data_IF_391747265585
#
_entry.id   IF_391747265585
#
_cell.length_a   1.000
_cell.length_b   1.000
_cell.length_c   1.000
_cell.angle_alpha   90.00
_cell.angle_beta   90.00
_cell.angle_gamma   90.00
#
_symmetry.space_group_name_H-M   'P 1'
#
loop_
_entity.id
_entity.type
_entity.pdbx_description
1 polymer ?
#
# COMPACT_ATOMS: atom_id res chain seq x y z
N UNK A 1 23.81 23.80 -40.27
CA UNK A 1 22.86 23.50 -38.99
C UNK A 1 24.36 24.24 -37.98
N UNK A 2 23.53 24.74 -37.02
CA UNK A 2 24.37 25.57 -36.09
C UNK A 2 24.48 24.57 -34.88
N UNK A 3 25.69 24.34 -34.04
CA UNK A 3 25.62 23.97 -33.05
C UNK A 3 24.98 24.41 -31.24
N UNK A 4 24.71 23.52 -30.94
CA UNK A 4 23.55 24.40 -29.55
C UNK A 4 24.34 24.91 -28.66
N UNK A 5 24.32 25.89 -27.76
CA UNK A 5 24.65 26.58 -26.73
C UNK A 5 24.84 26.18 -25.84
N UNK A 6 26.02 25.95 -24.74
CA UNK A 6 26.31 25.53 -23.72
C UNK A 6 24.79 26.30 -22.54
N UNK A 7 24.48 25.18 -21.30
CA UNK A 7 23.78 25.19 -20.59
C UNK A 7 24.49 26.16 -19.50
N UNK A 8 24.39 27.37 -19.12
CA UNK A 8 24.84 27.94 -17.38
C UNK A 8 24.11 27.39 -16.74
N UNK A 9 24.80 26.51 -15.75
CA UNK A 9 24.16 26.33 -14.20
C UNK A 9 23.78 27.42 -13.42
N UNK A 10 22.98 27.29 -12.69
CA UNK A 10 22.40 28.61 -11.98
C UNK A 10 23.76 28.41 -10.58
N UNK A 11 24.15 29.74 -10.63
CA UNK A 11 25.15 30.47 -9.39
C UNK A 11 24.43 30.38 -7.75
N UNK A 12 22.89 30.06 -7.77
CA UNK A 12 22.18 30.52 -6.51
C UNK A 12 22.37 29.55 -5.30
N UNK A 13 23.03 28.09 -5.49
CA UNK A 13 22.77 27.21 -4.75
C UNK A 13 24.02 27.06 -4.15
N UNK A 14 24.89 27.39 -4.65
CA UNK A 14 26.10 28.27 -3.48
C UNK A 14 26.18 29.39 -2.53
N UNK A 15 25.88 30.41 -3.02
CA UNK A 15 25.47 31.17 -2.24
C UNK A 15 24.00 30.93 -1.12
N UNK A 16 23.35 30.02 -1.08
CA UNK A 16 22.59 29.52 0.48
C UNK A 16 23.20 28.85 1.24
N UNK A 17 24.40 27.65 0.92
CA UNK A 17 25.24 26.61 1.61
C UNK A 17 26.24 27.07 2.22
N UNK A 18 27.00 28.54 2.04
CA UNK A 18 27.83 29.10 2.36
C UNK A 18 27.22 30.54 3.78
N UNK A 19 25.98 30.82 3.75
CA UNK A 19 25.11 31.15 4.82
C UNK A 19 25.20 31.06 6.13
N UNK A 20 25.08 29.51 5.99
CA UNK A 20 24.40 28.64 6.96
C UNK A 20 25.50 28.37 8.05
N UNK A 21 27.12 28.82 7.22
CA UNK A 21 27.89 28.04 8.70
C UNK A 21 28.46 28.73 9.82
N UNK A 22 27.85 30.38 9.66
CA UNK A 22 28.22 31.53 10.80
C UNK A 22 27.37 32.05 11.52
N UNK A 23 26.63 31.49 12.20
CA UNK A 23 25.56 31.93 13.12
C UNK A 23 26.01 31.95 14.65
N UNK A 24 26.51 32.91 15.51
CA UNK A 24 27.00 32.51 16.48
C UNK A 24 25.96 32.34 18.10
N UNK A 25 26.60 31.12 18.36
CA UNK A 25 26.18 30.61 19.13
C UNK A 25 26.01 31.40 20.48
N UNK A 26 24.79 31.68 21.96
CA UNK A 26 24.86 32.60 22.63
C UNK A 26 25.70 31.42 24.03
N UNK A 27 27.14 31.49 24.16
CA UNK A 27 27.44 30.83 25.32
C UNK A 27 26.86 30.63 26.60
N UNK A 28 25.51 31.89 26.77
CA UNK A 28 25.34 31.67 28.22
C UNK A 28 23.61 30.69 28.51
N UNK A 29 23.25 30.46 26.53
CA UNK A 29 21.77 29.83 26.59
C UNK A 29 21.85 29.14 25.40
N UNK A 30 22.85 29.31 24.86
CA UNK A 30 22.76 28.12 23.18
C UNK A 30 22.14 28.83 22.54
N UNK A 31 21.16 29.41 22.50
CA UNK A 31 20.81 30.40 21.34
C UNK A 31 21.44 30.73 20.02
N UNK A 32 21.29 29.78 18.92
CA UNK A 32 21.67 30.47 17.52
C UNK A 32 21.11 32.08 17.34
N UNK A 33 21.75 32.91 17.17
CA UNK A 33 21.53 34.13 16.88
C UNK A 33 21.81 35.34 15.14
N UNK A 34 21.42 35.79 15.00
CA UNK A 34 21.57 36.57 13.73
C UNK A 34 22.98 36.89 14.06
N UNK A 35 23.65 37.55 12.47
CA UNK A 35 25.33 37.51 12.61
C UNK A 35 25.32 39.20 12.62
N UNK A 36 23.79 40.22 12.77
CA UNK A 36 24.21 41.33 13.13
C UNK A 36 23.73 41.89 14.39
N UNK A 37 23.66 40.87 15.55
CA UNK A 37 23.04 41.43 16.66
C UNK A 37 24.51 40.93 17.76
N UNK A 38 24.26 42.08 18.37
CA UNK A 38 25.51 41.94 19.01
C UNK A 38 24.88 41.47 20.45
N UNK A 39 23.91 40.94 20.59
CA UNK A 39 23.27 40.83 22.09
C UNK A 39 22.17 39.53 21.97
N UNK A 40 22.43 38.59 22.29
CA UNK A 40 21.33 37.55 22.56
C UNK A 40 20.04 37.60 22.96
N UNK A 41 19.03 37.56 21.82
CA UNK A 41 17.79 37.35 22.19
C UNK A 41 17.18 37.35 23.32
N UNK A 42 17.50 36.05 23.77
CA UNK A 42 16.50 35.67 24.65
C UNK A 42 17.11 36.08 26.02
N UNK A 43 18.50 36.25 26.44
CA UNK A 43 19.43 36.54 27.51
C UNK A 43 19.76 37.89 28.05
N UNK A 44 19.87 38.91 26.46
CA UNK A 44 20.76 40.31 26.50
C UNK A 44 22.03 39.89 26.53
N UNK A 45 22.51 38.96 27.06
CA UNK A 45 24.09 38.46 27.05
C UNK A 45 25.01 38.93 25.87
N UNK A 46 25.96 39.94 25.91
CA UNK A 46 26.76 40.15 24.83
C UNK A 46 27.36 38.85 23.78
N UNK A 47 27.40 38.77 22.62
CA UNK A 47 27.56 37.79 21.85
C UNK A 47 29.39 38.18 21.53
N UNK A 48 29.88 39.23 21.56
CA UNK A 48 31.22 39.65 20.93
C UNK A 48 32.58 38.81 22.19
N UNK A 49 31.78 38.50 23.52
CA UNK A 49 32.88 38.24 24.59
C UNK A 49 33.40 36.53 24.44
N UNK A 50 32.44 35.57 23.19
CA UNK A 50 32.67 34.29 23.75
C UNK A 50 34.11 33.89 22.92
N UNK A 51 34.44 34.48 21.66
CA UNK A 51 35.49 34.19 21.25
C UNK A 51 37.20 34.25 22.15
N UNK A 52 36.79 35.25 23.15
CA UNK A 52 38.60 35.14 23.83
C UNK A 52 38.96 34.45 24.94
N UNK A 53 37.82 34.16 25.77
CA UNK A 53 38.14 33.78 27.22
C UNK A 53 38.32 31.77 26.70
N UNK A 54 39.14 31.38 26.68
CA UNK A 54 39.25 29.91 26.89
C UNK A 54 40.90 29.70 27.97
N UNK A 55 40.38 30.40 29.17
CA UNK A 55 41.38 29.83 30.07
C UNK A 55 40.65 30.09 31.33
N UNK A 56 39.71 28.96 32.23
CA UNK A 56 40.09 28.80 33.60
C UNK A 56 39.40 26.83 33.77
N UNK A 57 39.97 26.15 33.90
CA UNK A 57 39.65 25.11 35.42
C UNK A 57 38.84 24.72 35.21
N UNK A 58 39.11 23.51 35.18
CA UNK A 58 38.33 22.05 35.43
C UNK A 58 38.01 22.00 36.74
N UNK A 59 36.94 21.64 37.55
CA UNK A 59 36.61 21.04 39.13
C UNK A 59 35.45 20.30 38.76
N UNK A 60 35.40 18.87 39.01
CA UNK A 60 34.33 17.16 38.95
C UNK A 60 33.64 17.88 39.26
N UNK A 61 32.75 17.22 38.26
CA UNK A 61 31.77 15.68 38.42
C UNK A 61 30.53 15.64 37.49
N UNK A 62 31.04 15.36 36.25
CA UNK A 62 30.12 14.81 35.63
C UNK A 62 30.06 12.96 35.75
N UNK A 63 29.32 12.69 36.41
CA UNK A 63 28.74 10.84 36.24
C UNK A 63 29.20 10.71 34.34
N UNK A 64 30.54 9.50 34.52
CA UNK A 64 30.46 9.04 33.39
C UNK A 64 29.32 8.24 32.70
N UNK A 65 28.97 9.34 31.64
CA UNK A 65 28.72 8.98 30.21
C UNK A 65 29.28 8.68 29.53
N UNK A 66 29.39 7.17 29.21
CA UNK A 66 30.02 6.49 27.80
C UNK A 66 31.17 7.84 27.01
N UNK A 67 32.28 7.87 27.15
CA UNK A 67 32.71 8.57 25.93
C UNK A 67 32.22 7.64 24.71
N UNK A 68 31.81 8.42 23.93
CA UNK A 68 31.52 7.94 22.53
C UNK A 68 32.76 7.95 21.71
N UNK A 69 33.55 6.97 21.73
CA UNK A 69 34.67 7.07 20.78
C UNK A 69 34.44 7.55 19.81
N UNK A 70 34.96 7.84 18.60
CA UNK A 70 35.14 8.59 17.16
C UNK A 70 35.17 7.67 16.24
N UNK A 71 33.52 6.58 16.23
CA UNK A 71 33.05 5.70 15.39
C UNK A 71 33.31 6.14 14.53
N UNK A 72 33.87 5.69 13.28
CA UNK A 72 33.70 5.34 11.90
C UNK A 72 32.76 6.68 11.27
N UNK A 73 32.47 7.59 10.20
CA UNK A 73 31.04 8.12 10.13
C UNK A 73 30.16 7.31 9.13
N UNK A 74 31.01 6.12 8.50
CA UNK A 74 30.34 4.45 8.23
C UNK A 74 29.15 3.78 9.42
N UNK A 75 29.60 3.70 10.47
CA UNK A 75 29.09 3.41 11.72
C UNK A 75 27.98 3.76 11.87
N UNK A 76 27.76 5.34 12.25
CA UNK A 76 26.58 6.42 12.51
C UNK A 76 25.60 5.86 11.67
N UNK A 77 25.97 5.96 10.28
CA UNK A 77 25.29 6.09 9.19
C UNK A 77 24.37 4.71 9.24
N UNK A 78 25.15 3.60 9.23
CA UNK A 78 24.84 2.09 9.35
C UNK A 78 23.79 2.25 10.42
N UNK A 79 23.62 2.72 11.91
CA UNK A 79 22.99 2.65 12.87
C UNK A 79 21.85 3.25 12.59
N UNK A 80 22.33 4.62 12.03
CA UNK A 80 20.54 5.58 11.42
C UNK A 80 19.67 4.23 10.50
N UNK A 81 20.33 4.13 9.61
CA UNK A 81 19.58 3.22 8.36
C UNK A 81 19.21 2.07 8.79
N UNK A 82 20.24 1.31 9.69
CA UNK A 82 19.21 -0.23 10.48
C UNK A 82 18.11 0.25 11.21
N UNK A 83 18.02 1.52 12.56
CA UNK A 83 17.08 2.18 12.93
C UNK A 83 15.85 2.71 12.53
N UNK A 84 16.30 3.17 10.80
CA UNK A 84 14.70 3.73 9.92
C UNK A 84 14.44 2.39 9.84
N UNK A 85 14.85 1.64 8.78
CA UNK A 85 14.68 -0.12 8.81
C UNK A 85 14.00 -0.94 9.67
N UNK A 86 14.23 -0.97 11.09
CA UNK A 86 13.35 -1.39 12.13
C UNK A 86 11.95 -0.80 12.62
N UNK A 87 11.98 0.83 12.54
CA UNK A 87 11.01 1.45 12.86
C UNK A 87 9.78 1.09 11.96
N UNK A 88 10.45 1.01 10.41
CA UNK A 88 9.25 0.78 9.56
C UNK A 88 9.02 -0.44 9.23
N UNK A 89 9.41 -1.68 9.72
CA UNK A 89 9.36 -2.93 9.90
C UNK A 89 8.30 -3.25 10.91
N UNK A 90 8.26 -2.51 11.91
CA UNK A 90 7.52 -2.75 12.95
C UNK A 90 6.71 -1.81 12.70
N UNK A 91 6.37 -0.40 12.36
CA UNK A 91 5.08 0.42 11.55
C UNK A 91 4.08 -1.16 10.88
N UNK A 92 4.49 -1.43 10.12
CA UNK A 92 4.29 -2.13 9.10
C UNK A 92 3.50 -3.32 9.27
N UNK A 93 4.77 -4.12 10.72
CA UNK A 93 4.26 -5.44 11.22
C UNK A 93 2.93 -4.99 12.42
N UNK A 94 2.90 -4.06 12.68
CA UNK A 94 2.03 -3.25 13.38
C UNK A 94 0.15 -3.24 12.82
N UNK A 95 0.79 -2.42 11.69
CA UNK A 95 -0.34 -2.32 10.50
C UNK A 95 -1.02 -3.76 10.53
N UNK A 96 -0.10 -4.68 10.07
CA UNK A 96 -0.86 -5.88 9.54
C UNK A 96 -1.45 -6.41 10.47
N UNK A 97 -0.67 -6.66 11.59
CA UNK A 97 -1.66 -7.44 12.90
C UNK A 97 -3.06 -6.55 12.98
N UNK A 98 -3.16 -4.91 12.84
CA UNK A 98 -4.06 -4.00 13.05
C UNK A 98 -5.65 -4.90 11.79
N UNK A 99 -4.47 -4.98 10.90
CA UNK A 99 -5.65 -5.53 10.15
C UNK A 99 -6.10 -7.03 9.93
N UNK A 100 -5.68 -8.30 10.20
CA UNK A 100 -5.66 -9.10 10.83
C UNK A 100 -7.01 -9.50 12.11
N UNK A 101 -7.02 -8.69 12.96
CA UNK A 101 -7.30 -8.32 14.09
C UNK A 101 -8.65 -7.75 14.38
N UNK A 102 -8.78 -6.64 13.31
CA UNK A 102 -10.17 -5.75 13.33
C UNK A 102 -10.94 -6.60 11.99
N UNK A 103 -10.95 -7.52 11.82
CA UNK A 103 -11.75 -8.47 10.94
C UNK A 103 -12.37 -9.37 11.52
N UNK A 104 -13.71 -10.14 11.44
CA UNK A 104 -14.09 -11.18 11.74
C UNK A 104 -14.03 -12.41 10.72
N UNK A 105 -13.42 -13.51 11.14
CA UNK A 105 -13.08 -14.29 10.32
C UNK A 105 -14.35 -15.34 10.02
N UNK A 106 -14.72 -16.19 8.86
CA UNK A 106 -15.64 -16.85 8.32
C UNK A 106 -16.35 -17.80 9.35
N UNK A 107 -17.62 -17.91 9.74
CA UNK A 107 -17.69 -19.37 10.29
C UNK A 107 -17.89 -20.72 9.76
N UNK A 108 -17.99 -21.47 10.16
CA UNK A 108 -18.02 -22.92 9.46
C UNK A 108 -18.61 -23.29 7.95
N UNK A 109 -20.28 -22.62 8.48
CA UNK A 109 -20.80 -22.57 7.25
C UNK A 109 -20.57 -21.82 5.94
N UNK A 110 -19.78 -20.50 6.41
CA UNK A 110 -19.82 -19.55 5.09
C UNK A 110 -18.54 -20.54 4.93
N UNK A 111 -17.60 -20.84 5.26
CA UNK A 111 -16.18 -21.76 4.92
C UNK A 111 -16.56 -22.90 4.17
N UNK A 112 -17.63 -23.89 4.31
CA UNK A 112 -18.16 -24.87 3.53
C UNK A 112 -19.07 -24.27 1.85
N UNK A 113 -19.41 -22.78 1.98
CA UNK A 113 -19.88 -22.39 1.40
C UNK A 113 -18.60 -21.94 -0.15
N UNK A 114 -17.84 -21.27 0.60
CA UNK A 114 -16.56 -20.37 -0.07
C UNK A 114 -15.51 -22.08 -0.85
N UNK A 115 -15.53 -23.55 0.18
CA UNK A 115 -14.75 -24.73 -0.30
C UNK A 115 -15.44 -25.25 -1.34
N UNK A 116 -16.98 -24.84 -1.51
CA UNK A 116 -17.85 -25.67 -2.62
C UNK A 116 -17.49 -24.79 -3.64
N UNK A 117 -17.56 -23.61 -3.65
CA UNK A 117 -17.60 -22.30 -4.81
C UNK A 117 -16.18 -22.45 -5.33
N UNK A 118 -14.68 -23.08 -4.32
CA UNK A 118 -13.60 -23.17 -5.40
C UNK A 118 -13.54 -24.64 -5.69
N UNK A 119 -14.41 -25.65 -5.52
CA UNK A 119 -14.43 -27.25 -5.67
C UNK A 119 -14.91 -27.16 -7.44
N UNK A 120 -16.27 -25.68 -7.62
CA UNK A 120 -16.72 -25.80 -8.63
C UNK A 120 -15.19 -25.26 -9.79
N UNK A 121 -15.05 -24.27 -9.14
CA UNK A 121 -13.07 -23.38 -9.94
C UNK A 121 -12.51 -24.79 -10.30
N UNK A 122 -12.16 -25.84 -9.62
CA UNK A 122 -11.40 -26.55 -9.81
C UNK A 122 -11.96 -28.09 -10.69
N UNK A 123 -13.42 -28.03 -10.39
CA UNK A 123 -13.69 -29.07 -11.74
C UNK A 123 -14.17 -28.76 -12.67
N UNK A 124 -14.41 -27.41 -13.23
CA UNK A 124 -14.30 -26.32 -14.30
C UNK A 124 -12.73 -26.39 -14.70
N UNK A 125 -11.84 -26.92 -14.37
CA UNK A 125 -10.56 -26.83 -15.23
C UNK A 125 -9.69 -25.46 -14.66
N UNK A 126 -10.25 -24.79 -13.57
CA UNK A 126 -9.28 -23.39 -12.71
C UNK A 126 -8.59 -23.99 -11.60
N UNK A 127 -7.67 -25.65 -12.00
CA UNK A 127 -7.35 -25.94 -10.38
C UNK A 127 -5.80 -24.79 -10.39
N UNK A 128 -5.23 -23.94 -11.07
CA UNK A 128 -4.59 -23.48 -10.29
C UNK A 128 -4.97 -22.23 -9.20
N UNK A 129 -5.89 -21.34 -9.80
CA UNK A 129 -6.82 -20.20 -9.52
C UNK A 129 -7.37 -20.62 -8.00
N UNK A 130 -8.03 -22.28 -8.30
CA UNK A 130 -8.87 -23.15 -7.19
C UNK A 130 -7.52 -23.42 -6.05
N UNK A 131 -6.14 -23.59 -5.96
CA UNK A 131 -5.37 -24.05 -5.61
C UNK A 131 -4.54 -22.80 -4.61
N UNK A 132 -4.24 -21.27 -5.27
CA UNK A 132 -4.46 -20.47 -4.67
C UNK A 132 -5.26 -19.68 -3.70
N UNK A 133 -6.26 -19.74 -3.93
CA UNK A 133 -7.84 -19.70 -2.77
C UNK A 133 -8.02 -20.45 -2.02
N UNK A 134 -7.59 -21.87 -2.25
CA UNK A 134 -7.65 -22.90 -1.10
C UNK A 134 -6.46 -23.01 -0.42
N UNK A 135 -5.40 -22.93 -1.02
CA UNK A 135 -4.23 -22.71 0.37
C UNK A 135 -3.17 -21.52 0.52
N UNK A 136 -3.52 -20.54 -0.11
CA UNK A 136 -3.12 -19.01 -0.14
C UNK A 136 -3.71 -18.03 0.70
N UNK A 137 -5.12 -18.36 0.34
CA UNK A 137 -5.90 -17.36 0.88
C UNK A 137 -6.38 -17.33 2.21
N UNK A 138 -6.39 -16.18 3.25
CA UNK A 138 -7.21 -15.78 3.90
C UNK A 138 -8.58 -15.32 3.77
N UNK A 139 -9.34 -15.65 4.51
CA UNK A 139 -10.64 -15.52 4.04
C UNK A 139 -11.26 -14.86 5.32
N UNK A 140 -11.82 -13.33 5.20
CA UNK A 140 -12.81 -12.65 6.56
C UNK A 140 -14.16 -12.55 6.14
N UNK A 141 -14.91 -12.48 6.88
CA UNK A 141 -16.60 -11.81 6.63
C UNK A 141 -16.58 -9.93 6.73
N UNK A 142 -15.36 -10.01 7.24
CA UNK A 142 -15.89 -8.30 7.32
C UNK A 142 -14.60 -7.46 7.13
N UNK A 143 -14.83 -6.12 6.66
CA UNK A 143 -13.81 -5.09 6.54
C UNK A 143 -13.24 -5.03 8.02
N UNK A 144 -11.59 -4.54 7.58
CA UNK A 144 -11.40 -3.60 8.62
C UNK A 144 -11.24 -2.59 8.65
N UNK A 145 -10.77 -1.99 9.71
CA UNK A 145 -11.61 -0.51 9.88
C UNK A 145 -11.30 0.18 8.67
N UNK A 146 -10.15 0.28 8.09
CA UNK A 146 -9.57 1.17 6.77
C UNK A 146 -10.60 0.72 5.47
N UNK A 147 -10.52 -0.76 5.17
CA UNK A 147 -11.44 -0.58 4.51
C UNK A 147 -13.24 -0.31 4.58
N UNK A 148 -13.70 -0.18 5.69
CA UNK A 148 -14.63 0.44 6.07
C UNK A 148 -15.37 1.64 5.59
N UNK A 149 -14.29 1.96 5.54
CA UNK A 149 -13.74 3.70 5.06
C UNK A 149 -13.89 3.91 3.18
N UNK A 150 -13.15 2.84 2.70
CA UNK A 150 -12.52 2.98 1.70
C UNK A 150 -13.48 2.63 0.98
N UNK A 151 -14.43 1.16 0.82
CA UNK A 151 -14.86 0.10 0.58
C UNK A 151 -16.23 0.37 -0.17
N UNK A 152 -16.51 -0.57 -0.97
CA UNK A 152 -18.07 -0.25 -2.04
C UNK A 152 -19.06 -0.93 -1.20
N UNK A 153 -19.97 -0.61 -0.77
CA UNK A 153 -20.94 -1.28 -0.06
C UNK A 153 -21.91 -2.23 -1.09
N UNK A 154 -21.53 -2.54 -2.55
CA UNK A 154 -22.39 -3.75 -3.26
C UNK A 154 -21.68 -4.57 -3.94
N UNK A 155 -19.78 -4.52 -2.96
CA UNK A 155 -18.91 -5.23 -3.45
C UNK A 155 -19.27 -6.82 -3.02
N UNK A 156 -19.42 -7.94 -3.62
CA UNK A 156 -19.10 -9.59 -3.34
C UNK A 156 -18.05 -9.63 -2.25
N UNK A 157 -16.85 -9.55 -2.94
CA UNK A 157 -15.77 -9.67 -2.67
C UNK A 157 -14.69 -8.69 -2.23
N UNK A 158 -13.56 -8.59 -1.65
CA UNK A 158 -12.54 -7.77 -1.66
C UNK A 158 -11.35 -8.38 -1.73
N UNK A 159 -10.58 -8.30 -2.47
CA UNK A 159 -9.18 -8.40 -2.34
C UNK A 159 -8.01 -7.61 -1.97
N UNK A 160 -7.15 -7.92 -0.42
CA UNK A 160 -6.09 -7.58 -0.13
C UNK A 160 -5.07 -7.72 -0.19
N UNK A 161 -4.34 -7.36 -2.04
CA UNK A 161 -3.40 -7.73 -2.33
C UNK A 161 -1.94 -6.36 -1.91
N UNK A 162 -0.89 -7.41 -1.66
CA UNK A 162 -0.28 -8.64 -1.55
C UNK A 162 -0.55 -9.16 -0.63
N UNK A 163 -1.99 -9.16 0.48
CA UNK A 163 -1.46 -9.57 1.49
C UNK A 163 -2.03 -10.93 1.83
N UNK A 164 -2.87 -11.66 0.32
CA UNK A 164 -3.45 -12.72 0.47
C UNK A 164 -4.45 -13.01 1.56
N UNK A 165 -5.51 -11.77 1.91
CA UNK A 165 -5.93 -11.98 1.96
C UNK A 165 -7.59 -11.40 1.49
N UNK A 166 -8.83 -12.56 1.25
CA UNK A 166 -9.89 -11.63 1.13
C UNK A 166 -11.08 -11.66 1.53
N UNK A 167 -11.71 -10.79 1.28
CA UNK A 167 -13.23 -10.30 2.50
C UNK A 167 -13.96 -10.63 1.58
N UNK A 168 -15.16 -11.46 2.28
CA UNK A 168 -16.04 -12.08 1.45
C UNK A 168 -17.15 -10.97 2.12
N UNK A 169 -18.32 -10.20 1.46
CA UNK A 169 -19.40 -9.57 1.69
C UNK A 169 -20.33 -10.28 2.64
N UNK A 170 -21.33 -9.87 3.12
CA UNK A 170 -23.09 -10.84 3.51
C UNK A 170 -23.68 -11.31 1.64
N UNK A 171 -23.51 -9.80 0.86
CA UNK A 171 -23.59 -10.22 -0.78
C UNK A 171 -23.53 -11.34 -1.29
N UNK A 172 -22.16 -11.85 -1.19
CA UNK A 172 -21.42 -12.91 -1.65
C UNK A 172 -22.14 -14.13 -1.27
N UNK A 173 -22.55 -13.95 -0.50
CA UNK A 173 -23.62 -15.55 0.35
C UNK A 173 -24.87 -15.33 -0.33
N UNK A 174 -25.53 -14.17 0.37
CA UNK A 174 -27.07 -14.19 0.62
C UNK A 174 -27.31 -13.49 -1.18
N UNK A 175 -26.68 -13.35 -2.20
CA UNK A 175 -27.20 -12.50 -2.83
C UNK A 175 -26.79 -13.86 -4.57
N UNK A 176 -25.64 -14.34 -4.26
CA UNK A 176 -24.97 -15.43 -5.01
C UNK A 176 -26.34 -16.49 -5.34
N UNK A 177 -26.31 -16.96 -6.41
CA UNK A 177 -27.47 -18.11 -6.32
C UNK A 177 -27.45 -19.01 -6.63
N UNK A 178 -26.21 -19.07 -6.58
CA UNK A 178 -24.90 -20.47 -6.11
C UNK A 178 -24.55 -20.87 -5.80
N UNK A 179 -23.18 -21.76 -6.01
CA UNK A 179 -21.85 -22.09 -6.02
C UNK A 179 -21.47 -21.89 -7.17
N UNK A 180 -21.81 -21.66 -8.16
CA UNK A 180 -21.42 -21.10 -9.78
C UNK A 180 -21.12 -19.73 -9.73
N UNK A 181 -22.47 -18.48 -9.44
CA UNK A 181 -22.00 -17.37 -9.13
C UNK A 181 -20.46 -17.30 -8.01
N UNK A 182 -20.64 -18.11 -7.13
CA UNK A 182 -19.60 -17.49 -6.12
C UNK A 182 -18.29 -18.11 -6.73
N UNK A 183 -18.33 -19.08 -7.58
CA UNK A 183 -17.01 -19.46 -8.33
C UNK A 183 -16.92 -18.24 -9.11
N UNK A 184 -17.18 -18.13 -9.78
CA UNK A 184 -17.11 -16.37 -10.84
C UNK A 184 -16.97 -15.08 -10.05
N UNK A 185 -17.33 -15.14 -8.77
CA UNK A 185 -16.95 -13.83 -7.95
C UNK A 185 -15.49 -14.28 -7.22
N UNK A 186 -15.50 -15.50 -7.30
CA UNK A 186 -14.08 -16.04 -6.83
C UNK A 186 -12.76 -16.55 -7.99
N UNK A 187 -12.89 -16.35 -9.19
CA UNK A 187 -12.38 -15.76 -10.31
C UNK A 187 -11.61 -14.94 -10.53
N UNK A 188 -12.70 -13.89 -10.08
CA UNK A 188 -12.54 -12.57 -10.04
C UNK A 188 -11.50 -11.91 -9.60
N UNK A 189 -11.26 -12.00 -8.41
CA UNK A 189 -10.52 -12.13 -6.81
C UNK A 189 -8.90 -13.09 -6.77
N UNK A 190 -9.18 -14.15 -7.39
CA UNK A 190 -7.69 -14.87 -7.99
C UNK A 190 -7.15 -13.94 -8.80
N UNK A 191 -8.02 -13.00 -9.81
CA UNK A 191 -6.63 -12.81 -10.85
C UNK A 191 -6.13 -10.90 -9.93
N UNK A 192 -6.87 -10.90 -8.76
CA UNK A 192 -6.20 -9.62 -7.94
C UNK A 192 -4.82 -10.42 -7.13
N UNK A 193 -5.35 -11.29 -6.79
CA UNK A 193 -4.12 -12.11 -5.93
C UNK A 193 -2.82 -12.64 -6.64
N UNK A 194 -2.99 -12.15 -8.08
CA UNK A 194 -1.94 -12.50 -8.85
C UNK A 194 -1.56 -11.57 -9.10
N UNK A 195 -2.24 -10.11 -9.25
CA UNK A 195 -1.58 -8.71 -9.03
C UNK A 195 -1.98 -8.30 -10.20
N UNK A 196 -3.14 -8.54 -10.83
CA UNK A 196 -3.83 -8.46 -12.06
C UNK A 196 -4.77 -7.68 -11.72
N UNK A 197 -4.70 -6.10 -12.18
CA UNK A 197 -5.94 -5.17 -12.62
C UNK A 197 -7.55 -5.33 -13.04
N UNK A 198 -8.09 -4.54 -12.55
CA UNK A 198 -9.97 -4.79 -12.72
C UNK A 198 -10.56 -5.08 -14.41
N UNK A 199 -9.74 -4.40 -15.34
CA UNK A 199 -9.85 -5.11 -16.91
C UNK A 199 -9.22 -6.92 -17.29
N UNK A 200 -8.75 -6.81 -16.53
CA UNK A 200 -7.60 -8.12 -16.71
C UNK A 200 -8.71 -9.16 -16.05
N UNK A 201 -9.29 -8.93 -14.87
CA UNK A 201 -9.89 -9.71 -13.70
C UNK A 201 -11.25 -9.90 -14.54
N UNK A 202 -11.83 -8.74 -14.64
CA UNK A 202 -13.06 -8.58 -15.15
C UNK A 202 -13.32 -9.51 -16.78
N UNK A 203 -12.33 -9.12 -17.57
CA UNK A 203 -12.29 -9.94 -18.85
C UNK A 203 -11.87 -11.54 -18.55
N UNK A 204 -11.02 -11.85 -17.77
CA UNK A 204 -10.76 -13.76 -17.31
C UNK A 204 -12.10 -14.06 -17.35
N UNK A 205 -13.35 -13.46 -16.04
CA UNK A 205 -14.18 -14.14 -15.74
C UNK A 205 -15.19 -13.91 -17.11
N UNK A 206 -15.30 -13.13 -17.84
CA UNK A 206 -16.16 -12.93 -19.14
C UNK A 206 -16.52 -13.70 -19.74
N UNK A 207 -14.68 -14.16 -20.44
CA UNK A 207 -14.48 -14.83 -21.20
C UNK A 207 -14.90 -16.50 -20.67
N UNK A 208 -14.40 -16.59 -19.23
CA UNK A 208 -14.46 -17.94 -18.75
C UNK A 208 -16.29 -18.62 -18.30
N UNK A 209 -17.36 -17.32 -18.66
CA UNK A 209 -18.29 -18.15 -17.98
C UNK A 209 -19.25 -19.12 -18.79
N UNK A 210 -18.93 -19.65 -20.30
CA UNK A 210 -19.18 -20.95 -20.49
C UNK A 210 -18.50 -22.01 -19.39
N UNK A 211 -17.29 -22.19 -19.90
CA UNK A 211 -16.27 -22.59 -18.83
C UNK A 211 -16.81 -23.10 -17.56
N UNK A 212 -17.15 -22.09 -16.61
CA UNK A 212 -17.85 -22.02 -15.18
C UNK A 212 -19.69 -22.85 -15.63
N UNK A 213 -19.89 -22.90 -16.59
CA UNK A 213 -21.48 -23.28 -16.87
C UNK A 213 -22.09 -22.05 -16.22
N UNK A 214 -21.35 -20.67 -16.04
CA UNK A 214 -22.41 -19.07 -15.92
C UNK A 214 -22.72 -18.78 -16.81
N UNK A 215 -23.97 -18.97 -17.71
CA UNK A 215 -24.57 -18.79 -19.11
C UNK A 215 -25.75 -17.81 -19.08
N UNK A 216 -26.12 -16.66 -20.11
CA UNK A 216 -27.00 -16.11 -20.20
C UNK A 216 -28.85 -16.94 -19.51
N UNK A 217 -28.97 -18.16 -20.24
CA UNK A 217 -30.22 -18.85 -19.88
C UNK A 217 -30.08 -19.17 -18.46
N UNK A 218 -29.42 -19.55 -17.56
CA UNK A 218 -29.46 -19.73 -16.29
C UNK A 218 -29.38 -18.93 -15.05
N UNK A 219 -28.35 -17.53 -15.70
CA UNK A 219 -27.91 -16.57 -14.70
C UNK A 219 -27.83 -15.18 -14.86
N UNK A 220 -28.48 -14.88 -16.67
CA UNK A 220 -29.02 -13.82 -16.82
C UNK A 220 -29.59 -12.90 -15.89
N UNK A 221 -30.88 -13.22 -15.66
CA UNK A 221 -31.70 -12.47 -14.22
C UNK A 221 -31.33 -12.32 -13.31
N UNK A 222 -29.98 -12.76 -12.90
CA UNK A 222 -29.35 -12.40 -11.43
C UNK A 222 -28.63 -11.39 -11.54
N UNK A 223 -28.77 -11.06 -10.41
CA UNK A 223 -27.75 -9.38 -9.47
C UNK A 223 -26.48 -9.89 -9.98
N UNK A 224 -25.84 -10.64 -9.83
CA UNK A 224 -24.20 -11.46 -10.12
C UNK A 224 -24.18 -11.35 -11.57
N UNK A 225 -24.54 -11.18 -12.47
CA UNK A 225 -24.55 -11.39 -13.71
C UNK A 225 -24.88 -10.24 -14.11
N UNK A 226 -25.91 -9.49 -14.16
CA UNK A 226 -25.89 -8.20 -14.68
C UNK A 226 -24.99 -7.07 -14.12
N UNK A 227 -24.35 -6.93 -12.84
CA UNK A 227 -23.54 -6.25 -12.25
C UNK A 227 -22.13 -6.53 -12.99
N UNK A 228 -21.53 -8.13 -13.11
CA UNK A 228 -20.71 -8.47 -13.80
C UNK A 228 -20.52 -8.14 -15.24
N UNK A 229 -21.53 -7.79 -15.62
CA UNK A 229 -21.94 -7.61 -17.10
C UNK A 229 -21.53 -6.16 -17.64
N UNK A 230 -22.55 -5.17 -16.31
CA UNK A 230 -22.03 -3.86 -16.29
C UNK A 230 -21.00 -3.59 -16.25
N UNK A 231 -20.16 -4.49 -15.53
CA UNK A 231 -18.60 -3.75 -14.98
C UNK A 231 -17.82 -4.19 -16.31
N UNK A 232 -18.02 -5.06 -16.72
CA UNK A 232 -17.02 -5.74 -17.91
C UNK A 232 -17.31 -4.73 -18.93
N UNK A 233 -18.62 -4.41 -18.81
CA UNK A 233 -18.56 -3.52 -20.26
C UNK A 233 -18.25 -1.68 -20.09
N UNK A 234 -18.00 -1.82 -19.11
CA UNK A 234 -17.40 -0.45 -17.97
C UNK A 234 -15.61 -0.45 -18.68
N UNK A 235 -15.02 -1.44 -17.79
CA UNK A 235 -13.80 -2.21 -17.69
C UNK A 235 -12.98 -2.49 -18.97
N UNK A 236 -13.85 -3.37 -19.86
CA UNK A 236 -13.25 -4.01 -21.16
C UNK A 236 -15.05 -4.02 -21.83
N UNK A 237 -14.73 -2.80 -22.35
CA UNK A 237 -15.90 -2.55 -23.30
C UNK A 237 -15.15 -3.27 -24.95
N UNK A 238 -14.15 -3.25 -25.19
CA UNK A 238 -13.80 -4.42 -26.32
C UNK A 238 -14.53 -5.56 -26.77
N UNK A 239 -14.87 -6.19 -25.52
CA UNK A 239 -15.41 -7.46 -25.30
C UNK A 239 -16.86 -7.50 -25.84
N UNK A 240 -17.62 -6.64 -25.91
CA UNK A 240 -18.91 -5.95 -26.40
C UNK A 240 -18.98 -5.94 -27.70
N UNK A 241 -18.17 -5.56 -28.51
CA UNK A 241 -18.15 -5.16 -29.71
C UNK A 241 -18.44 -6.10 -31.18
N UNK A 242 -19.67 -6.04 -31.72
CA UNK A 242 -19.08 -7.25 -32.60
C UNK A 242 -18.79 -6.84 -34.39
N UNK A 243 -17.59 -7.35 -34.78
CA UNK A 243 -16.71 -7.11 -35.91
C UNK A 243 -15.57 -7.95 -35.90
N UNK A 244 -15.41 -7.55 -37.62
CA UNK A 244 -14.05 -8.03 -38.27
C UNK A 244 -12.62 -8.28 -37.13
N UNK A 245 -12.17 -7.17 -36.19
CA UNK A 245 -10.84 -6.91 -36.22
C UNK A 245 -11.06 -8.12 -34.80
N UNK A 246 -11.46 -9.02 -34.09
CA UNK A 246 -11.09 -10.66 -33.94
C UNK A 246 -11.23 -10.12 -31.96
N UNK A 247 -12.03 -9.55 -31.26
CA UNK A 247 -12.56 -9.87 -29.88
C UNK A 247 -13.88 -9.83 -29.20
N UNK A 248 -14.73 -10.55 -30.46
CA UNK A 248 -15.89 -10.27 -30.06
C UNK A 248 -16.20 -11.50 -29.24
N UNK A 249 -17.43 -11.11 -27.79
CA UNK A 249 -18.46 -11.58 -26.98
C UNK A 249 -19.33 -10.28 -27.50
N UNK A 250 -20.20 -11.54 -28.09
CA UNK A 250 -21.73 -10.86 -28.98
C UNK A 250 -22.64 -11.84 -28.23
N UNK A 251 -21.81 -12.35 -27.14
CA UNK A 251 -23.20 -13.51 -26.66
C UNK A 251 -24.45 -12.35 -25.64
N UNK A 252 -25.67 -13.48 -26.66
CA UNK A 252 -25.88 -14.48 -25.91
C UNK A 252 -25.26 -16.06 -26.60
#
# INVERSE_FOLDING_TARGET
MSPPAPSAKPAVLERITERRANSPKCARCGLVNFRTEATCKRCGASLDEATNDTTHAATASAAMLPEHAPGSKAAFLFRRAAAVCGVTALLLFACYVSLIFSSAPLNAEQRRVVDRAIDVLDQRGFARDALILRRLVNYRASDNWWNRYVGHADAYAATNFPFEVVTLYPEFFNKSADDVERAAILLHEAQHLRGRGEEDAFTTVWRAKRQLGWTHDSHGNTRVWRNVSEFTEKHAPKLFRCGPDGDTDCYE
#
